data_IF_121986411371
#
_entry.id   IF_121986411371
#
_cell.length_a   1.000
_cell.length_b   1.000
_cell.length_c   1.000
_cell.angle_alpha   90.00
_cell.angle_beta   90.00
_cell.angle_gamma   90.00
#
_symmetry.space_group_name_H-M   'P 1'
#
loop_
_entity.id
_entity.type
_entity.pdbx_description
1 polymer ?
#
# COMPACT_ATOMS: atom_id res chain seq x y z
N UNK A 1 -9.37 -14.54 14.84
CA UNK A 1 -8.79 -14.36 13.76
C UNK A 1 -7.69 -13.71 13.84
N UNK A 2 -6.67 -14.94 13.79
CA UNK A 2 -5.30 -14.24 13.46
C UNK A 2 -4.83 -13.62 12.34
N UNK A 3 -4.40 -12.70 11.95
CA UNK A 3 -3.57 -12.49 10.69
C UNK A 3 -2.60 -13.48 10.85
N UNK A 4 -2.98 -14.08 9.48
CA UNK A 4 -1.91 -15.11 9.23
C UNK A 4 -1.19 -14.61 7.91
N UNK A 5 -0.42 -13.69 9.05
CA UNK A 5 -0.03 -12.86 8.76
C UNK A 5 1.03 -12.61 7.74
N UNK A 6 1.20 -11.28 6.95
CA UNK A 6 2.12 -10.95 6.15
C UNK A 6 3.85 -10.51 6.96
N UNK A 7 4.28 -12.03 6.97
CA UNK A 7 5.75 -12.66 7.69
C UNK A 7 7.04 -11.83 7.06
N UNK A 8 6.55 -11.42 5.96
CA UNK A 8 7.74 -10.38 5.39
C UNK A 8 7.26 -8.91 5.66
N UNK A 9 6.13 -8.69 6.16
CA UNK A 9 6.02 -6.91 7.07
C UNK A 9 6.08 -7.18 8.19
N UNK A 10 5.99 -8.28 9.17
CA UNK A 10 6.14 -8.42 10.29
C UNK A 10 7.71 -8.50 10.38
N UNK A 11 8.75 -9.06 9.23
CA UNK A 11 10.19 -9.31 10.26
C UNK A 11 11.13 -7.58 9.31
N UNK A 12 10.14 -7.07 8.66
CA UNK A 12 10.27 -5.56 8.14
C UNK A 12 10.22 -4.74 9.45
N UNK A 13 9.20 -4.90 9.97
CA UNK A 13 9.08 -3.94 11.04
C UNK A 13 9.81 -4.14 12.32
N UNK A 14 10.09 -5.61 12.45
CA UNK A 14 11.35 -6.00 13.67
C UNK A 14 12.30 -5.83 13.53
N UNK A 15 12.96 -5.84 12.24
CA UNK A 15 14.15 -5.35 11.92
C UNK A 15 14.42 -3.91 11.84
N UNK A 16 13.39 -3.46 11.56
CA UNK A 16 13.84 -1.55 11.81
C UNK A 16 13.10 -1.20 13.18
N UNK A 17 12.52 -1.98 13.67
CA UNK A 17 12.45 -1.61 15.34
C UNK A 17 14.08 -2.26 16.19
N UNK A 18 14.69 -3.06 15.72
CA UNK A 18 15.90 -3.96 16.47
C UNK A 18 16.93 -2.95 16.23
N UNK A 19 17.14 -1.85 14.97
CA UNK A 19 17.81 -0.48 15.26
C UNK A 19 18.28 -0.25 16.18
N UNK A 20 20.02 -0.08 16.20
CA UNK A 20 20.39 0.31 17.15
C UNK A 20 20.97 1.96 17.41
N UNK A 21 20.32 2.54 16.07
CA UNK A 21 20.36 4.35 15.81
C UNK A 21 19.54 4.45 14.34
N UNK A 22 19.41 6.20 14.48
CA UNK A 22 18.95 6.70 13.19
C UNK A 22 20.19 6.42 11.77
N UNK A 23 21.05 6.16 12.01
CA UNK A 23 21.65 5.69 10.38
C UNK A 23 21.24 4.31 9.96
N UNK A 24 20.85 3.60 10.90
CA UNK A 24 20.68 1.72 10.59
C UNK A 24 19.46 1.83 10.07
N UNK A 25 18.94 2.36 10.71
CA UNK A 25 16.76 2.64 10.39
C UNK A 25 17.14 3.17 8.84
N UNK A 26 17.74 4.31 8.71
CA UNK A 26 17.64 4.85 7.76
C UNK A 26 18.56 3.97 6.29
N UNK A 27 19.04 2.62 6.47
CA UNK A 27 20.02 2.04 5.61
C UNK A 27 19.21 0.57 5.76
N UNK A 28 18.78 0.59 6.53
CA UNK A 28 17.50 -0.80 6.46
C UNK A 28 15.89 -0.23 5.73
N UNK A 29 15.73 0.71 5.71
CA UNK A 29 14.75 1.48 4.58
C UNK A 29 15.12 1.28 3.41
N UNK A 30 16.14 1.87 3.27
CA UNK A 30 16.63 2.50 1.85
C UNK A 30 17.06 1.37 0.73
N UNK A 31 17.35 -0.15 1.88
CA UNK A 31 17.39 -1.59 1.33
C UNK A 31 16.05 -1.91 1.08
N UNK A 32 15.21 -1.70 1.70
CA UNK A 32 13.84 -1.91 1.74
C UNK A 32 12.98 -1.39 -0.21
N UNK A 33 13.17 -0.21 0.49
CA UNK A 33 12.63 0.80 -0.87
C UNK A 33 13.12 0.36 -2.34
N UNK A 34 14.96 0.31 -2.26
CA UNK A 34 15.04 -0.04 -3.54
C UNK A 34 14.68 -1.53 -3.69
N UNK A 35 14.21 -2.40 -2.81
CA UNK A 35 13.97 -3.94 -3.47
C UNK A 35 12.52 -3.76 -3.82
N UNK A 36 11.48 -2.74 -3.21
CA UNK A 36 10.10 -2.86 -3.32
C UNK A 36 10.02 -2.23 -5.22
N UNK A 37 10.85 -1.28 -5.22
CA UNK A 37 10.94 -0.83 -6.71
C UNK A 37 11.40 -1.34 -7.57
N UNK A 38 12.21 -2.07 -7.09
CA UNK A 38 12.64 -3.62 -8.19
C UNK A 38 11.45 -4.39 -8.35
N UNK A 39 10.59 -4.84 -7.60
CA UNK A 39 10.33 -5.66 -7.47
C UNK A 39 8.36 -5.19 -8.44
N UNK A 40 8.19 -3.93 -8.34
CA UNK A 40 7.28 -2.93 -9.18
C UNK A 40 7.74 -3.30 -10.67
N UNK A 41 8.80 -2.99 -10.73
CA UNK A 41 9.62 -2.32 -12.43
C UNK A 41 10.00 -3.51 -12.82
N UNK A 42 9.74 -5.00 -12.02
CA UNK A 42 9.68 -6.18 -12.93
C UNK A 42 8.60 -6.60 -13.68
N UNK A 43 9.00 -7.33 -15.37
CA UNK A 43 8.46 -7.72 -15.90
C UNK A 43 7.09 -8.96 -15.57
N UNK A 44 7.17 -9.76 -14.55
CA UNK A 44 6.74 -10.28 -14.14
C UNK A 44 5.17 -9.76 -13.30
N UNK A 45 4.71 -10.47 -14.03
CA UNK A 45 2.88 -9.74 -12.65
C UNK A 45 3.26 -10.14 -11.46
N UNK A 46 3.22 -9.38 -10.42
CA UNK A 46 3.36 -9.67 -9.04
C UNK A 46 1.82 -10.38 -8.85
N UNK A 47 2.05 -11.39 -7.86
CA UNK A 47 0.64 -11.47 -7.05
C UNK A 47 -0.29 -10.20 -6.35
N UNK A 48 -1.33 -10.86 -5.97
CA UNK A 48 -2.40 -10.17 -5.07
C UNK A 48 -1.42 -9.78 -3.90
N UNK A 49 -0.98 -10.98 -3.03
CA UNK A 49 -0.55 -10.85 -2.14
C UNK A 49 0.72 -10.18 -1.85
N UNK A 50 1.08 -9.98 -3.02
CA UNK A 50 2.62 -9.53 -3.05
C UNK A 50 2.66 -7.78 -3.37
N UNK A 51 2.00 -7.43 -3.86
CA UNK A 51 1.10 -5.94 -3.89
C UNK A 51 0.94 -5.98 -2.45
N UNK A 52 -0.22 -6.42 -1.82
CA UNK A 52 -0.65 -6.13 -0.80
C UNK A 52 0.76 -5.74 0.54
N UNK A 53 1.72 -6.95 1.10
CA UNK A 53 2.77 -6.82 1.21
C UNK A 53 3.73 -5.86 0.72
N UNK A 54 3.88 -5.33 -0.38
CA UNK A 54 4.72 -4.39 -0.39
C UNK A 54 3.63 -3.01 -0.30
N UNK A 55 2.86 -3.10 -0.53
CA UNK A 55 2.21 -1.76 0.03
C UNK A 55 1.59 -0.86 0.97
N UNK A 56 1.80 -2.25 2.17
CA UNK A 56 2.04 -1.92 3.54
C UNK A 56 3.66 -1.77 4.30
N UNK A 57 4.18 -2.22 3.58
CA UNK A 57 5.42 -1.83 3.93
C UNK A 57 5.67 -0.66 3.56
N UNK A 58 5.19 0.19 2.18
CA UNK A 58 5.44 1.57 1.76
C UNK A 58 4.87 2.73 3.06
N UNK A 59 3.54 2.28 3.42
CA UNK A 59 3.00 2.80 4.29
C UNK A 59 3.54 2.75 5.43
N UNK A 60 4.21 1.87 6.07
CA UNK A 60 4.92 1.55 7.07
C UNK A 60 5.59 2.84 7.15
N UNK A 61 7.03 2.46 6.32
CA UNK A 61 7.89 3.61 6.02
C UNK A 61 7.38 5.13 5.86
N UNK A 62 6.50 5.24 5.21
CA UNK A 62 5.44 6.41 5.12
C UNK A 62 5.47 7.47 6.72
N UNK A 63 4.78 6.26 7.14
CA UNK A 63 4.57 6.62 8.73
C UNK A 63 5.85 6.76 9.91
N UNK A 64 7.01 6.41 9.44
CA UNK A 64 7.75 6.44 9.91
C UNK A 64 8.23 7.97 9.38
N UNK A 65 8.30 8.35 8.79
CA UNK A 65 8.51 10.15 8.20
C UNK A 65 9.68 9.78 7.17
N UNK A 66 9.65 8.66 6.54
CA UNK A 66 10.41 8.65 5.10
C UNK A 66 9.73 8.72 3.95
N UNK A 67 10.25 9.72 3.23
CA UNK A 67 9.50 10.12 1.55
C UNK A 67 9.27 8.91 0.90
N UNK A 68 8.02 8.55 0.24
CA UNK A 68 7.50 7.68 -0.53
C UNK A 68 7.34 7.94 -2.07
N UNK A 69 8.31 7.99 -2.78
CA UNK A 69 7.83 8.54 -4.01
C UNK A 69 7.17 7.86 -5.78
N UNK A 70 6.82 6.58 -5.06
CA UNK A 70 6.54 5.57 -6.02
C UNK A 70 5.62 4.66 -5.43
N UNK A 71 5.53 4.04 -6.33
CA UNK A 71 3.83 2.92 -5.69
C UNK A 71 2.79 2.98 -5.75
N UNK A 72 2.21 4.16 -6.23
CA UNK A 72 1.30 4.79 -5.97
C UNK A 72 0.01 3.80 -6.89
N UNK A 73 0.53 3.96 -7.86
CA UNK A 73 -0.04 2.83 -9.46
C UNK A 73 -0.50 1.51 -8.51
N UNK A 74 0.34 0.65 -7.71
CA UNK A 74 -0.07 -0.46 -6.95
C UNK A 74 -0.95 -0.40 -6.21
N UNK A 75 -1.12 0.65 -5.23
CA UNK A 75 -1.61 1.13 -4.36
C UNK A 75 -3.34 1.40 -4.95
N UNK A 76 -3.65 2.26 -6.37
CA UNK A 76 -4.78 2.57 -7.06
C UNK A 76 -4.82 1.15 -7.70
N UNK A 77 -3.76 0.59 -7.93
CA UNK A 77 -4.28 -1.11 -8.42
C UNK A 77 -5.55 -2.17 -7.94
N UNK A 78 -4.77 -1.89 -6.64
CA UNK A 78 -5.32 -2.53 -5.59
C UNK A 78 -7.28 -2.07 -5.18
N UNK A 79 -7.42 -0.61 -4.91
CA UNK A 79 -9.05 -0.30 -4.92
C UNK A 79 -9.90 -0.80 -5.99
N UNK A 80 -9.19 -1.20 -7.16
CA UNK A 80 -9.87 -1.89 -8.14
C UNK A 80 -9.86 -3.53 -8.05
N UNK A 81 -9.55 -4.05 -6.68
CA UNK A 81 -9.20 -5.19 -6.58
C UNK A 81 -10.78 -5.94 -6.51
N UNK A 82 -11.01 -7.37 -6.93
CA UNK A 82 -12.57 -7.46 -6.24
C UNK A 82 -12.65 -8.06 -4.55
N UNK A 83 -11.45 -8.56 -4.37
CA UNK A 83 -11.59 -9.12 -3.32
C UNK A 83 -11.98 -8.09 -2.06
N UNK A 84 -12.27 -7.89 -0.43
CA UNK A 84 -12.59 -7.28 -0.35
C UNK A 84 -10.80 -6.86 0.61
N UNK A 85 -10.01 -7.83 0.89
CA UNK A 85 -8.77 -7.63 2.09
C UNK A 85 -7.68 -6.80 0.68
N UNK A 86 -8.05 -6.86 -0.57
CA UNK A 86 -7.64 -6.22 -1.47
C UNK A 86 -7.49 -5.00 -1.61
N UNK A 87 -8.64 -4.76 -1.71
CA UNK A 87 -9.59 -3.30 -2.13
C UNK A 87 -9.11 -2.13 -0.27
N UNK A 88 -9.26 -3.03 0.70
CA UNK A 88 -9.31 -2.17 1.98
C UNK A 88 -8.40 -1.56 2.30
N UNK A 89 -6.90 -2.72 1.81
CA UNK A 89 -5.29 -1.82 1.47
C UNK A 89 -5.27 -1.01 1.12
N UNK A 90 -5.87 -1.04 -0.85
CA UNK A 90 -5.52 -0.19 -1.58
C UNK A 90 -6.23 1.08 -1.01
N UNK A 91 -7.74 1.11 -0.46
CA UNK A 91 -8.21 2.31 0.15
C UNK A 91 -7.51 3.09 0.94
N UNK A 92 -6.79 2.23 2.12
CA UNK A 92 -5.78 2.48 3.17
C UNK A 92 -4.77 3.78 2.85
N UNK A 93 -3.89 2.67 1.70
CA UNK A 93 -2.49 3.28 1.71
C UNK A 93 -3.03 4.14 0.81
N UNK A 94 -3.79 4.35 -0.04
CA UNK A 94 -4.20 5.38 -0.94
C UNK A 94 -4.63 6.63 -0.09
N UNK A 95 -5.93 6.14 0.40
CA UNK A 95 -5.72 7.85 1.37
C UNK A 95 -4.81 8.49 2.00
N UNK A 96 -3.81 7.89 2.43
CA UNK A 96 -2.68 8.25 3.19
C UNK A 96 -1.47 8.34 2.05
N UNK A 97 -1.54 8.02 0.88
CA UNK A 97 -0.08 8.48 0.11
C UNK A 97 -0.60 9.44 -1.44
N UNK A 98 -1.75 9.30 -1.55
CA UNK A 98 -2.42 10.35 -2.49
C UNK A 98 -2.28 11.42 -2.58
N UNK A 99 -1.23 11.83 -3.64
CA UNK A 99 -1.50 13.54 -3.23
C UNK A 99 -2.50 14.05 -4.58
N UNK A 100 -2.88 15.72 -4.53
CA UNK A 100 -3.60 16.05 -5.19
C UNK A 100 -2.93 15.69 -6.53
N UNK A 101 -1.84 15.89 -6.86
CA UNK A 101 -1.02 16.29 -7.70
C UNK A 101 -0.77 14.54 -8.71
N UNK A 102 -1.11 13.71 -8.17
CA UNK A 102 -0.91 12.29 -9.01
C UNK A 102 -2.26 12.54 -10.11
N UNK A 103 -1.42 11.82 -11.25
CA UNK A 103 -2.12 10.98 -12.86
C UNK A 103 -3.11 10.18 -12.42
N UNK A 104 -2.89 9.43 -11.04
CA UNK A 104 -3.96 8.50 -10.76
C UNK A 104 -4.94 8.56 -9.86
N UNK A 105 -5.15 9.99 -9.56
CA UNK A 105 -6.09 10.35 -8.39
C UNK A 105 -7.57 10.47 -9.68
N UNK A 106 -7.51 10.32 -11.24
CA UNK A 106 -8.65 9.90 -11.70
C UNK A 106 -9.31 8.36 -11.89
N UNK A 107 -8.40 7.59 -11.84
CA UNK A 107 -8.76 6.13 -11.68
C UNK A 107 -9.01 6.07 -10.56
N UNK A 108 -8.33 6.64 -9.44
CA UNK A 108 -9.11 6.44 -8.05
C UNK A 108 -10.78 6.79 -8.04
N UNK A 109 -10.51 8.24 -8.54
CA UNK A 109 -12.19 9.10 -8.58
C UNK A 109 -13.32 8.16 -8.89
N UNK A 110 -12.67 7.29 -10.02
CA UNK A 110 -13.16 6.35 -10.97
C UNK A 110 -14.02 5.12 -10.26
N UNK A 111 -12.96 4.65 -9.64
CA UNK A 111 -13.01 3.15 -8.51
C UNK A 111 -14.19 3.89 -7.27
N UNK A 112 -14.10 4.63 -6.56
CA UNK A 112 -14.56 5.33 -5.68
C UNK A 112 -15.68 5.71 -5.99
N UNK A 113 -16.33 6.02 -7.28
CA UNK A 113 -18.18 6.06 -7.62
C UNK A 113 -18.12 5.27 -7.99
N UNK A 114 -17.57 4.21 -8.74
CA UNK A 114 -17.88 2.82 -8.59
C UNK A 114 -18.45 1.69 -7.79
N UNK A 115 -17.98 1.54 -7.15
CA UNK A 115 -17.69 1.11 -5.38
C UNK A 115 -19.20 1.81 -4.46
N UNK A 116 -19.39 3.37 -4.74
CA UNK A 116 -20.33 4.08 -4.20
C UNK A 116 -21.94 3.51 -4.72
N UNK A 117 -21.80 3.72 -6.42
CA UNK A 117 -22.56 3.60 -7.03
C UNK A 117 -23.21 2.03 -6.77
N UNK A 118 -22.86 1.23 -6.58
CA UNK A 118 -22.35 -0.54 -6.48
C UNK A 118 -23.48 -0.54 -5.57
N UNK A 119 -24.09 -2.13 -5.48
CA UNK A 119 -24.91 -2.56 -4.08
C UNK A 119 -24.28 -3.43 -3.12
N UNK A 120 -22.86 -3.15 -3.14
CA UNK A 120 -22.38 -3.66 -1.60
C UNK A 120 -21.92 -2.74 -1.10
N UNK A 121 -22.69 -3.15 0.29
CA UNK A 121 -22.24 -1.98 1.29
C UNK A 121 -20.82 -1.84 1.98
N UNK A 122 -20.07 -3.39 2.34
CA UNK A 122 -19.14 -3.23 2.17
C UNK A 122 -18.17 -2.86 1.48
N UNK A 123 -18.01 -2.28 0.30
CA UNK A 123 -17.29 -1.87 -1.02
C UNK A 123 -17.83 -0.14 -0.46
N UNK A 124 -19.30 0.43 -0.53
CA UNK A 124 -19.66 1.63 -0.42
C UNK A 124 -19.01 2.16 1.15
N UNK A 125 -19.13 1.56 1.77
CA UNK A 125 -18.61 1.85 3.32
C UNK A 125 -16.92 2.10 3.21
N UNK A 126 -16.23 1.37 2.30
CA UNK A 126 -14.80 1.76 2.12
C UNK A 126 -14.44 2.77 1.66
N UNK A 127 -15.29 2.75 0.67
CA UNK A 127 -15.23 4.22 -0.48
C UNK A 127 -15.52 5.49 0.08
N UNK A 128 -16.37 5.41 1.17
CA UNK A 128 -17.05 6.59 1.47
C UNK A 128 -16.11 7.12 2.96
N UNK A 129 -15.08 5.76 3.57
CA UNK A 129 -14.13 6.34 4.42
C UNK A 129 -12.94 6.97 3.97
N UNK A 130 -13.21 6.72 3.09
CA UNK A 130 -11.48 7.37 1.89
C UNK A 130 -12.12 8.79 1.49
N UNK A 131 -12.90 9.30 1.54
CA UNK A 131 -13.86 10.83 0.71
C UNK A 131 -13.76 11.49 2.48
#
# INVERSE_FOLDING_TARGET
MALTGMRGLSVFISDVRNCQNKEQERLRVDKELGNIRTRFKNEKALTHYEKKKYVWKMLYIYMLGYDVDFGHMEAVSLISAPKYPEKQVGYIVTSCLLTENHEFLRMAINTVRNDIIGRNETFQCLALTMV
#
